data_IF_211365890115
#
_entry.id   IF_211365890115
#
_cell.length_a   1.000
_cell.length_b   1.000
_cell.length_c   1.000
_cell.angle_alpha   90.00
_cell.angle_beta   90.00
_cell.angle_gamma   90.00
#
_symmetry.space_group_name_H-M   'P 1'
#
loop_
_entity.id
_entity.type
_entity.pdbx_description
1 polymer ?
#
# COMPACT_ATOMS: atom_id res chain seq x y z
N UNK A 1 -37.65 -40.05 21.62
CA UNK A 1 -37.18 -39.11 20.49
C UNK A 1 -36.96 -37.56 20.18
N UNK A 2 -35.41 -37.28 20.69
CA UNK A 2 -34.97 -36.16 20.99
C UNK A 2 -34.33 -35.72 19.64
N UNK A 3 -34.94 -34.26 19.20
CA UNK A 3 -34.58 -33.55 18.01
C UNK A 3 -33.85 -32.55 18.67
N UNK A 4 -32.68 -32.60 18.02
CA UNK A 4 -31.71 -31.76 18.14
C UNK A 4 -32.14 -30.59 17.27
N UNK A 5 -32.48 -29.24 17.63
CA UNK A 5 -32.01 -28.04 16.80
C UNK A 5 -30.70 -27.53 16.64
N UNK A 6 -29.81 -27.96 15.78
CA UNK A 6 -28.87 -27.45 15.62
C UNK A 6 -29.04 -25.91 14.69
N UNK A 7 -28.86 -24.81 15.42
CA UNK A 7 -29.41 -23.30 14.94
C UNK A 7 -27.96 -22.96 14.18
N UNK A 8 -28.40 -22.89 13.07
CA UNK A 8 -28.28 -22.11 12.00
C UNK A 8 -27.14 -20.72 11.93
N UNK A 9 -27.20 -20.51 13.24
CA UNK A 9 -26.81 -19.36 13.16
C UNK A 9 -25.01 -18.94 13.69
N UNK A 10 -24.85 -20.32 14.59
CA UNK A 10 -23.26 -20.26 14.41
C UNK A 10 -22.66 -20.54 13.55
N UNK A 11 -23.25 -20.78 12.67
CA UNK A 11 -22.23 -21.87 11.23
C UNK A 11 -21.92 -20.16 10.47
N UNK A 12 -22.79 -19.27 10.69
CA UNK A 12 -22.56 -17.83 9.54
C UNK A 12 -22.02 -17.46 10.82
N UNK A 13 -21.51 -17.19 11.94
CA UNK A 13 -20.38 -16.46 12.49
C UNK A 13 -19.03 -17.24 12.67
N UNK A 14 -19.22 -18.59 12.58
CA UNK A 14 -17.52 -18.80 12.17
C UNK A 14 -16.56 -18.93 10.68
N UNK A 15 -17.73 -19.14 9.94
CA UNK A 15 -17.12 -18.60 8.44
C UNK A 15 -16.61 -17.07 8.39
N UNK A 16 -17.11 -16.40 8.82
CA UNK A 16 -17.24 -14.80 8.87
C UNK A 16 -15.91 -14.43 9.37
N UNK A 17 -15.77 -15.09 11.05
CA UNK A 17 -14.43 -15.26 11.78
C UNK A 17 -13.22 -15.61 10.80
N UNK A 18 -13.40 -17.14 10.35
CA UNK A 18 -12.96 -17.83 9.66
C UNK A 18 -11.70 -16.64 8.24
N UNK A 19 -12.98 -15.64 7.91
CA UNK A 19 -13.03 -14.86 6.46
C UNK A 19 -11.51 -14.00 6.89
N UNK A 20 -12.09 -13.35 8.34
CA UNK A 20 -11.22 -12.43 8.87
C UNK A 20 -9.67 -12.44 9.11
N UNK A 21 -9.66 -13.78 9.98
CA UNK A 21 -8.48 -14.13 10.21
C UNK A 21 -7.57 -14.38 8.79
N UNK A 22 -8.18 -14.87 7.89
CA UNK A 22 -7.54 -15.22 6.45
C UNK A 22 -7.01 -13.90 5.91
N UNK A 23 -7.79 -13.21 6.06
CA UNK A 23 -7.76 -11.50 5.47
C UNK A 23 -6.60 -10.91 6.37
N UNK A 24 -6.35 -11.43 7.56
CA UNK A 24 -5.24 -10.74 8.12
C UNK A 24 -4.21 -11.55 8.11
N UNK A 25 -4.12 -12.82 8.28
CA UNK A 25 -2.77 -13.58 7.33
C UNK A 25 -2.23 -12.76 6.52
N UNK A 26 -3.30 -12.73 5.18
CA UNK A 26 -2.73 -12.65 3.65
C UNK A 26 -2.67 -11.00 4.22
N UNK A 27 -2.89 -10.09 4.60
CA UNK A 27 -2.23 -8.44 5.37
C UNK A 27 -0.89 -8.60 5.87
N UNK A 28 -0.31 -9.78 6.40
CA UNK A 28 0.71 -9.64 7.13
C UNK A 28 1.61 -10.23 6.12
N UNK A 29 1.04 -11.55 5.21
CA UNK A 29 2.38 -11.72 4.28
C UNK A 29 2.35 -10.82 2.95
N UNK A 30 1.39 -10.02 2.77
CA UNK A 30 1.89 -8.94 1.50
C UNK A 30 2.75 -7.86 2.23
N UNK A 31 2.69 -7.48 3.79
CA UNK A 31 3.60 -6.33 4.32
C UNK A 31 4.98 -7.27 4.40
N UNK A 32 5.12 -8.09 4.77
CA UNK A 32 6.70 -9.09 4.55
C UNK A 32 6.94 -9.26 3.34
N UNK A 33 6.63 -9.17 1.84
CA UNK A 33 6.46 -9.19 0.89
C UNK A 33 7.31 -7.82 0.33
N UNK A 34 6.17 -6.49 1.20
CA UNK A 34 6.70 -5.14 0.16
C UNK A 34 7.44 -4.94 1.01
N UNK A 35 7.20 -4.86 2.56
CA UNK A 35 7.90 -4.26 3.47
C UNK A 35 7.38 -2.87 3.73
N UNK A 36 7.24 -2.12 4.50
CA UNK A 36 7.21 -0.88 4.94
C UNK A 36 7.95 0.37 4.59
N UNK A 37 9.14 -0.01 4.61
CA UNK A 37 10.33 0.85 3.41
C UNK A 37 9.79 0.94 2.78
N UNK A 38 9.00 0.22 2.10
CA UNK A 38 8.79 0.41 0.23
C UNK A 38 8.33 1.61 0.37
N UNK A 39 6.90 2.05 1.41
CA UNK A 39 5.59 2.80 1.43
C UNK A 39 6.53 4.30 1.30
N UNK A 40 7.14 3.84 2.11
CA UNK A 40 8.27 5.18 2.76
C UNK A 40 9.32 5.99 2.02
N UNK A 41 9.69 5.04 0.84
CA UNK A 41 10.22 5.33 0.05
C UNK A 41 9.12 6.15 -1.16
N UNK A 42 8.56 5.72 -1.32
CA UNK A 42 7.48 6.15 -2.26
C UNK A 42 7.07 7.42 -1.97
N UNK A 43 6.50 7.62 -0.56
CA UNK A 43 5.72 8.36 -0.32
C UNK A 43 6.54 10.00 -0.12
N UNK A 44 8.14 9.24 0.54
CA UNK A 44 9.26 10.52 0.41
C UNK A 44 9.59 10.96 -0.71
N UNK A 45 9.85 10.02 -1.94
CA UNK A 45 10.19 10.16 -3.36
C UNK A 45 8.74 11.12 -4.20
N UNK A 46 7.74 11.72 -3.76
CA UNK A 46 6.83 11.95 -4.23
C UNK A 46 6.42 13.41 -3.07
N UNK A 47 6.44 13.23 -2.32
CA UNK A 47 5.72 14.59 -0.88
C UNK A 47 7.02 15.54 -1.37
N UNK A 48 8.37 14.75 -0.88
CA UNK A 48 9.90 15.88 -0.85
C UNK A 48 10.48 16.05 -2.30
N UNK A 49 9.82 15.79 -3.25
CA UNK A 49 10.35 16.28 -4.76
C UNK A 49 10.86 17.70 -4.88
N UNK A 50 11.99 17.86 -5.50
CA UNK A 50 12.93 19.35 -5.13
C UNK A 50 13.52 19.74 -4.17
N UNK A 51 13.57 19.41 -3.04
CA UNK A 51 14.31 18.85 -1.70
C UNK A 51 16.14 18.38 -1.66
N UNK A 52 17.06 19.10 -1.67
CA UNK A 52 17.79 19.01 -1.45
C UNK A 52 18.32 17.40 -0.89
N UNK A 53 17.50 17.44 0.61
CA UNK A 53 17.66 16.44 2.01
C UNK A 53 17.13 15.22 1.38
N UNK A 54 16.47 14.95 -0.01
CA UNK A 54 15.95 13.89 -0.38
C UNK A 54 16.62 12.91 -1.58
N UNK A 55 17.59 13.31 -2.08
CA UNK A 55 18.88 12.42 -2.92
C UNK A 55 19.97 12.94 -2.00
N UNK A 56 19.82 12.86 -1.09
CA UNK A 56 21.05 12.25 -0.04
C UNK A 56 20.74 10.92 0.69
N UNK A 57 21.56 10.02 0.03
CA UNK A 57 21.22 8.30 0.31
C UNK A 57 21.17 8.65 2.25
N UNK A 58 22.43 8.86 2.66
CA UNK A 58 22.61 9.26 3.83
C UNK A 58 21.63 9.90 4.53
N UNK A 59 20.95 10.67 4.29
CA UNK A 59 19.92 11.54 5.06
C UNK A 59 18.57 10.55 5.02
N UNK A 60 18.01 9.51 3.80
CA UNK A 60 17.15 8.96 3.82
C UNK A 60 17.71 7.54 4.62
N UNK A 61 18.74 6.96 5.02
CA UNK A 61 19.07 5.96 5.69
C UNK A 61 18.99 6.30 6.72
N UNK A 62 19.16 7.64 7.48
CA UNK A 62 18.87 7.95 9.15
C UNK A 62 17.20 7.88 9.09
N UNK A 63 16.93 8.79 8.51
CA UNK A 63 15.54 8.41 8.42
C UNK A 63 14.60 7.44 8.49
N UNK A 64 14.89 6.12 7.84
CA UNK A 64 14.62 4.83 7.55
C UNK A 64 14.72 4.58 8.79
N UNK A 65 15.90 4.40 9.77
CA UNK A 65 16.42 3.92 10.81
C UNK A 65 15.68 4.35 12.12
N UNK A 66 15.45 5.62 11.99
CA UNK A 66 14.41 6.30 12.71
C UNK A 66 12.98 5.85 13.13
N UNK A 67 12.11 5.21 12.22
CA UNK A 67 11.06 5.08 12.04
C UNK A 67 10.37 3.93 12.71
N UNK A 68 9.32 4.12 13.30
CA UNK A 68 8.73 2.52 14.38
C UNK A 68 8.28 2.12 13.10
N UNK A 69 9.09 0.38 12.66
CA UNK A 69 8.14 -0.23 11.88
C UNK A 69 7.25 -0.97 12.65
N UNK A 70 7.12 -1.30 13.42
CA UNK A 70 6.27 -2.20 14.26
C UNK A 70 4.82 -1.61 14.13
N UNK A 71 4.89 0.11 14.60
CA UNK A 71 3.97 0.97 14.39
C UNK A 71 3.56 1.13 13.12
N UNK A 72 4.09 1.40 12.25
CA UNK A 72 4.17 1.63 10.53
C UNK A 72 3.38 0.49 10.03
N UNK A 73 3.75 -0.61 10.47
CA UNK A 73 3.30 -2.40 9.98
C UNK A 73 1.90 -2.11 10.27
N UNK A 74 1.73 -2.01 11.64
CA UNK A 74 0.45 -2.06 12.17
C UNK A 74 -0.93 -0.97 11.76
N UNK A 75 -0.30 0.00 11.11
CA UNK A 75 -1.22 0.95 10.64
C UNK A 75 -1.45 0.88 8.98
N UNK A 76 -0.13 0.27 8.15
CA UNK A 76 -0.68 -0.21 6.78
C UNK A 76 -1.54 -1.55 6.74
N UNK A 77 -1.15 -2.46 7.76
CA UNK A 77 -2.32 -3.28 7.90
C UNK A 77 -3.55 -3.05 8.52
N UNK A 78 -3.78 -2.40 9.03
CA UNK A 78 -5.32 -1.47 9.09
C UNK A 78 -6.01 -1.47 7.31
N UNK A 79 -5.09 -0.81 7.32
CA UNK A 79 -5.57 0.39 5.74
C UNK A 79 -5.69 -0.97 4.81
N UNK A 80 -5.19 -1.91 4.80
CA UNK A 80 -4.98 -3.53 4.24
C UNK A 80 -6.50 -4.29 4.48
N UNK A 81 -6.71 -4.11 6.01
CA UNK A 81 -7.77 -4.74 5.85
C UNK A 81 -8.81 -3.96 5.90
N UNK A 82 -8.94 -2.91 5.37
CA UNK A 82 -10.21 -1.79 5.16
C UNK A 82 -10.31 -1.91 3.40
N UNK A 83 -9.33 -1.89 3.39
CA UNK A 83 -9.31 -1.49 1.48
C UNK A 83 -9.71 -2.38 0.75
N UNK A 84 -8.86 -3.81 1.07
CA UNK A 84 -8.73 -5.01 0.12
C UNK A 84 -9.58 -6.07 0.39
N UNK A 85 -9.90 -6.72 -1.03
CA UNK A 85 -10.39 -8.20 -0.14
C UNK A 85 -9.86 -9.18 -0.11
N UNK A 86 -9.82 -10.59 0.91
CA UNK A 86 -9.13 -11.66 0.90
C UNK A 86 -8.30 -12.32 -1.10
N UNK A 87 -9.15 -12.02 -1.36
CA UNK A 87 -8.77 -12.36 -2.77
C UNK A 87 -8.03 -11.08 -3.69
N UNK A 88 -8.01 -10.68 -3.41
CA UNK A 88 -6.90 -8.92 -3.98
C UNK A 88 -5.95 -8.77 -3.35
N UNK A 89 -5.56 -9.16 -1.51
CA UNK A 89 -4.72 -9.14 -1.27
C UNK A 89 -3.68 -10.71 -1.53
N UNK A 90 -4.43 -12.00 -1.70
CA UNK A 90 -4.24 -13.26 -2.33
C UNK A 90 -2.98 -12.88 -3.80
N UNK A 91 -3.76 -11.90 -4.50
CA UNK A 91 -3.21 -11.79 -5.83
C UNK A 91 -2.20 -11.07 -5.57
N UNK A 92 -1.89 -9.68 -4.71
CA UNK A 92 -1.04 -8.73 -4.43
C UNK A 92 0.38 -9.50 -4.05
N UNK A 93 -0.04 -10.72 -3.23
CA UNK A 93 0.66 -10.99 -2.34
C UNK A 93 1.60 -12.06 -3.56
N UNK A 94 1.10 -13.02 -4.11
CA UNK A 94 1.93 -13.94 -5.16
C UNK A 94 2.24 -12.97 -6.74
N UNK A 95 1.67 -11.75 -7.08
CA UNK A 95 2.52 -11.28 -7.63
C UNK A 95 3.61 -10.52 -7.67
N UNK A 96 3.83 -9.91 -6.27
CA UNK A 96 4.93 -9.13 -5.30
C UNK A 96 5.59 -9.97 -4.87
N UNK A 97 5.25 -11.28 -4.65
CA UNK A 97 6.50 -12.22 -4.29
C UNK A 97 7.40 -12.75 -5.13
N UNK A 98 6.56 -13.07 -6.45
CA UNK A 98 6.91 -13.21 -7.76
C UNK A 98 8.45 -12.06 -7.91
N UNK A 99 9.64 -12.90 -8.56
CA UNK A 99 10.63 -12.63 -9.05
C UNK A 99 10.77 -11.34 -9.89
N UNK A 100 9.23 -11.03 -10.98
CA UNK A 100 9.09 -9.90 -11.41
C UNK A 100 8.47 -9.01 -10.66
N UNK A 101 7.64 -9.07 -9.91
CA UNK A 101 6.94 -8.54 -8.95
C UNK A 101 7.87 -7.36 -8.00
N UNK A 102 9.14 -8.31 -7.43
CA UNK A 102 9.85 -7.72 -6.33
C UNK A 102 10.61 -6.65 -7.51
N UNK A 103 10.96 -6.84 -8.85
CA UNK A 103 11.47 -6.29 -9.65
C UNK A 103 10.86 -5.18 -9.82
N UNK A 104 9.75 -5.27 -9.90
CA UNK A 104 8.53 -3.66 -10.46
C UNK A 104 8.39 -2.94 -8.93
N UNK A 105 8.25 -3.57 -8.00
CA UNK A 105 8.27 -2.68 -6.49
C UNK A 105 10.24 -1.82 -6.58
N UNK A 106 10.91 -2.25 -6.66
CA UNK A 106 12.09 -1.82 -6.53
C UNK A 106 12.27 -0.85 -7.65
N UNK A 107 11.87 -0.56 -9.01
CA UNK A 107 11.86 0.38 -9.75
C UNK A 107 10.71 1.95 -9.75
N UNK A 108 9.30 1.52 -8.87
CA UNK A 108 8.00 2.00 -8.49
C UNK A 108 8.45 3.41 -8.08
N UNK A 109 9.77 3.83 -7.15
CA UNK A 109 9.63 5.29 -6.31
C UNK A 109 10.38 6.08 -7.95
N UNK A 110 11.15 5.53 -8.74
CA UNK A 110 11.90 6.05 -9.56
C UNK A 110 10.56 6.29 -11.27
N UNK A 111 9.60 5.25 -11.32
CA UNK A 111 8.82 5.53 -12.06
C UNK A 111 7.64 6.88 -11.62
N UNK A 112 7.40 6.38 -10.33
CA UNK A 112 6.55 7.39 -9.98
C UNK A 112 6.85 8.96 -9.94
N UNK A 113 7.92 8.94 -9.71
CA UNK A 113 8.32 10.27 -9.90
C UNK A 113 8.38 11.00 -11.56
N UNK A 114 9.27 9.82 -11.86
CA UNK A 114 8.92 10.51 -13.79
C UNK A 114 7.44 10.79 -14.13
N UNK A 115 6.19 10.10 -13.42
CA UNK A 115 4.98 10.00 -13.63
C UNK A 115 4.71 11.51 -13.08
N UNK A 116 5.10 11.24 -11.94
CA UNK A 116 4.36 12.73 -11.20
C UNK A 116 4.86 14.55 -12.18
N UNK A 117 5.90 13.92 -12.17
CA UNK A 117 6.75 15.08 -12.86
C UNK A 117 6.03 15.64 -14.62
N UNK A 118 5.68 14.77 -15.04
CA UNK A 118 4.77 14.52 -16.47
C UNK A 118 3.27 15.12 -16.27
N UNK A 119 3.06 15.02 -15.18
CA UNK A 119 1.30 15.47 -14.87
C UNK A 119 1.19 16.33 -14.22
N UNK A 120 2.23 16.58 -13.25
CA UNK A 120 2.24 17.75 -12.53
C UNK A 120 2.19 19.16 -13.68
N UNK A 121 3.27 18.71 -14.99
CA UNK A 121 3.43 19.71 -16.13
C UNK A 121 1.82 20.03 -16.73
N UNK A 122 1.20 19.00 -17.11
CA UNK A 122 0.19 18.79 -18.05
C UNK A 122 -0.74 19.46 -17.24
N UNK A 123 -1.35 19.46 -15.52
CA UNK A 123 -2.21 20.02 -14.85
C UNK A 123 -1.71 21.54 -15.03
N UNK A 124 -0.71 21.90 -14.85
CA UNK A 124 -0.63 23.62 -14.79
C UNK A 124 -0.91 23.75 -15.83
N UNK A 125 -0.52 23.39 -17.14
CA UNK A 125 -0.97 23.74 -18.13
C UNK A 125 -2.35 24.09 -18.40
N UNK A 126 -2.92 22.57 -18.01
CA UNK A 126 -5.03 22.46 -18.06
C UNK A 126 -5.39 24.00 -17.47
N UNK A 127 -4.74 23.79 -15.86
CA UNK A 127 -5.18 25.40 -15.30
C UNK A 127 -5.24 26.56 -15.91
N UNK A 128 -3.71 27.12 -16.50
CA UNK A 128 -3.39 27.92 -17.38
C UNK A 128 -5.07 28.15 -18.50
N UNK A 129 -4.86 26.85 -19.18
CA UNK A 129 -6.21 27.19 -20.02
C UNK A 129 -7.25 27.11 -19.47
N UNK A 130 -7.94 26.84 -18.62
CA UNK A 130 -9.14 26.78 -18.22
C UNK A 130 -9.27 28.19 -17.73
N UNK A 131 -8.16 28.81 -16.35
CA UNK A 131 -8.29 30.45 -16.43
C UNK A 131 -8.35 31.57 -17.29
N UNK A 132 -7.66 31.27 -18.65
CA UNK A 132 -7.63 31.72 -19.74
C UNK A 132 -9.16 31.80 -20.36
N UNK A 133 -9.76 30.24 -20.17
CA UNK A 133 -11.70 31.00 -20.94
C UNK A 133 -12.84 31.54 -20.06
N UNK A 134 -12.04 32.33 -18.96
CA UNK A 134 -13.19 32.67 -17.97
C UNK A 134 -12.63 34.43 -17.88
N UNK A 135 -12.31 34.79 -18.92
CA UNK A 135 -11.95 35.99 -19.44
C UNK A 135 -12.47 36.37 -20.59
#
# INVERSE_FOLDING_TARGET
MLLLSISSSDAWSQTAGDSDEQKARMANELLSVIGPGQYVKEVMTLAFEGQPVVGNPKFLGRVLGKLDNDRLSSELHGVFMSNYTLGELQAMRDFYGSPKGRAILRKRPRVLKEIAGIVEQEIARAIADALGETN
#
